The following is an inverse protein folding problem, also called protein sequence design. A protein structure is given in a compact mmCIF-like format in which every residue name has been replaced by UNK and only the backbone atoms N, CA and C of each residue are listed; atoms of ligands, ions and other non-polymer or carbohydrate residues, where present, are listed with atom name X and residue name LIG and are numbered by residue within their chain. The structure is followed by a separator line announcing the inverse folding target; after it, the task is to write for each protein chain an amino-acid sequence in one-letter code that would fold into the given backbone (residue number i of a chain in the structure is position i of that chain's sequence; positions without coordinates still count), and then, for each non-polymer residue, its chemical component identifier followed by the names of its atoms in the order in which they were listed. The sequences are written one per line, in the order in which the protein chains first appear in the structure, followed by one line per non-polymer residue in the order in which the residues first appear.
data_IF_202947369036
#
_entry.id   IF_202947369036
#
_cell.length_a   1.000
_cell.length_b   1.000
_cell.length_c   1.000
_cell.angle_alpha   90.00
_cell.angle_beta   90.00
_cell.angle_gamma   90.00
#
_symmetry.space_group_name_H-M   'P 1'
#
loop_
_entity.id
_entity.type
_entity.pdbx_description
1 polymer ?
#
# COMPACT_ATOMS: atom_id res chain seq x y z
N UNK A 1 -31.25 -38.97 5.09
CA UNK A 1 -29.81 -38.52 4.57
C UNK A 1 -29.36 -36.90 4.40
N UNK A 2 -28.32 -36.58 5.31
CA UNK A 2 -28.10 -35.32 5.44
C UNK A 2 -27.35 -34.43 4.44
N UNK A 3 -27.40 -33.80 3.51
CA UNK A 3 -26.44 -33.39 2.43
C UNK A 3 -25.97 -32.06 2.75
N UNK A 4 -24.66 -32.14 3.03
CA UNK A 4 -23.72 -31.07 3.57
C UNK A 4 -23.46 -30.24 2.24
N UNK A 5 -23.02 -29.14 2.39
CA UNK A 5 -23.13 -28.05 1.72
C UNK A 5 -21.36 -28.30 0.76
N UNK A 6 -20.72 -29.52 1.32
CA UNK A 6 -19.26 -29.26 -0.06
C UNK A 6 -19.91 -30.32 -1.09
N UNK A 7 -20.77 -31.41 -0.83
CA UNK A 7 -21.02 -31.79 -2.12
C UNK A 7 -22.00 -30.79 -2.85
N UNK A 8 -22.45 -29.97 -3.04
CA UNK A 8 -22.76 -28.68 -3.84
C UNK A 8 -21.70 -28.47 -4.59
N UNK A 9 -21.00 -27.77 -4.18
CA UNK A 9 -19.27 -27.15 -4.81
C UNK A 9 -18.88 -27.94 -5.52
N UNK A 10 -18.58 -29.30 -5.47
CA UNK A 10 -18.32 -30.04 -5.98
C UNK A 10 -19.15 -30.91 -7.38
N UNK A 11 -20.04 -30.58 -7.63
CA UNK A 11 -21.08 -31.10 -8.73
C UNK A 11 -21.32 -29.89 -9.64
N UNK A 12 -21.15 -28.57 -8.65
CA UNK A 12 -21.50 -27.56 -9.53
C UNK A 12 -19.77 -26.87 -10.46
N UNK A 13 -18.81 -27.34 -10.08
CA UNK A 13 -17.41 -27.45 -11.29
C UNK A 13 -17.53 -28.02 -12.09
N UNK A 14 -18.11 -29.39 -12.29
CA UNK A 14 -18.57 -30.59 -13.57
C UNK A 14 -18.98 -30.34 -14.50
N UNK A 15 -19.92 -29.13 -14.40
CA UNK A 15 -21.01 -29.07 -15.76
C UNK A 15 -21.62 -27.48 -16.27
N UNK A 16 -20.12 -26.66 -16.38
CA UNK A 16 -19.91 -25.77 -16.79
C UNK A 16 -19.25 -25.35 -18.04
N UNK A 17 -19.05 -26.44 -18.66
CA UNK A 17 -18.61 -26.71 -20.05
C UNK A 17 -20.19 -26.04 -21.61
N UNK A 18 -20.60 -25.17 -21.86
CA UNK A 18 -21.47 -24.39 -22.82
C UNK A 18 -20.49 -23.41 -23.39
N UNK A 19 -19.96 -23.92 -24.55
CA UNK A 19 -20.32 -22.74 -25.76
C UNK A 19 -21.13 -22.91 -26.39
N UNK A 20 -22.00 -21.65 -26.23
CA UNK A 20 -23.12 -21.28 -27.46
C UNK A 20 -23.00 -19.72 -27.73
N UNK A 21 -22.66 -19.15 -28.63
CA UNK A 21 -22.95 -17.72 -29.39
C UNK A 21 -24.67 -17.73 -29.72
N UNK A 22 -24.97 -16.35 -29.05
CA UNK A 22 -26.49 -16.32 -29.94
C UNK A 22 -26.28 -14.12 -29.81
N UNK A 23 -26.38 -13.83 -30.97
CA UNK A 23 -26.00 -12.19 -31.29
C UNK A 23 -26.62 -11.43 -30.40
N UNK A 24 -26.31 -10.46 -29.83
CA UNK A 24 -26.91 -9.26 -29.42
C UNK A 24 -25.90 -8.53 -29.40
N UNK A 25 -25.60 -7.20 -30.70
CA UNK A 25 -25.45 -5.87 -30.55
C UNK A 25 -23.68 -5.25 -29.65
N UNK A 26 -22.82 -5.39 -30.65
CA UNK A 26 -21.84 -5.06 -30.33
C UNK A 26 -21.55 -3.28 -29.44
N UNK A 27 -22.11 -3.52 -28.84
CA UNK A 27 -22.22 -1.64 -28.15
C UNK A 27 -20.66 -2.00 -27.28
N UNK A 28 -20.30 -3.13 -26.47
CA UNK A 28 -19.29 -3.28 -25.54
C UNK A 28 -18.09 -3.84 -26.04
N UNK A 29 -18.20 -4.46 -27.47
CA UNK A 29 -16.68 -5.10 -28.00
C UNK A 29 -16.50 -3.57 -29.04
N UNK A 30 -17.47 -2.56 -29.45
CA UNK A 30 -17.06 -1.22 -29.97
C UNK A 30 -16.03 -0.25 -28.76
N UNK A 31 -16.89 -0.29 -27.81
CA UNK A 31 -16.45 0.28 -26.96
C UNK A 31 -14.72 -0.26 -26.12
N UNK A 32 -14.66 -1.78 -26.70
CA UNK A 32 -13.09 -2.20 -25.92
C UNK A 32 -12.03 -2.07 -27.63
N UNK A 33 -12.63 -2.33 -28.41
CA UNK A 33 -11.99 -1.76 -29.38
C UNK A 33 -11.58 -0.53 -30.29
N UNK A 34 -12.90 0.24 -29.68
CA UNK A 34 -12.47 1.70 -29.82
C UNK A 34 -11.25 2.41 -29.01
N UNK A 35 -11.51 1.69 -27.76
CA UNK A 35 -9.77 2.43 -26.77
C UNK A 35 -8.56 1.50 -27.29
N UNK A 36 -8.76 0.62 -27.99
CA UNK A 36 -7.47 -0.02 -28.55
C UNK A 36 -6.66 0.97 -29.91
N UNK A 37 -7.54 0.84 -30.48
CA UNK A 37 -6.94 1.97 -31.61
C UNK A 37 -6.69 3.24 -31.58
N UNK A 38 -7.14 3.87 -30.49
CA UNK A 38 -6.75 5.64 -30.30
C UNK A 38 -5.35 5.55 -29.14
N UNK A 39 -4.27 5.16 -28.61
CA UNK A 39 -3.25 5.22 -28.71
C UNK A 39 -2.10 4.65 -28.43
N UNK A 40 -1.50 4.92 -30.45
CA UNK A 40 -0.50 4.44 -30.75
C UNK A 40 0.35 5.93 -29.64
N UNK A 41 1.33 5.46 -28.97
CA UNK A 41 2.48 6.08 -28.16
C UNK A 41 2.60 6.88 -27.25
N UNK A 42 2.30 6.99 -26.52
CA UNK A 42 2.62 7.66 -25.62
C UNK A 42 2.17 7.43 -23.97
N UNK A 43 2.75 7.16 -22.78
CA UNK A 43 2.98 6.60 -21.50
C UNK A 43 1.79 7.81 -21.44
N UNK A 44 0.68 7.49 -20.62
CA UNK A 44 -0.70 8.40 -19.79
C UNK A 44 0.27 8.70 -18.32
N UNK A 45 1.37 8.13 -18.05
CA UNK A 45 1.74 8.75 -16.80
C UNK A 45 3.63 8.85 -16.89
N UNK A 46 4.76 9.39 -16.66
CA UNK A 46 5.20 9.57 -16.03
C UNK A 46 6.49 8.31 -15.24
N UNK A 47 5.37 8.35 -14.16
CA UNK A 47 5.87 6.94 -12.71
C UNK A 47 4.29 6.78 -12.47
N UNK A 48 4.42 5.44 -12.21
CA UNK A 48 3.04 4.50 -11.50
C UNK A 48 3.61 4.10 -10.43
N UNK A 49 2.96 4.18 -8.97
CA UNK A 49 3.58 3.68 -7.54
C UNK A 49 2.64 2.86 -7.29
N UNK A 50 2.79 1.74 -7.19
CA UNK A 50 2.30 0.51 -6.74
C UNK A 50 2.73 0.66 -5.24
N UNK A 51 1.32 0.63 -4.24
CA UNK A 51 1.77 1.05 -2.70
C UNK A 51 1.80 2.47 -2.18
N UNK A 52 1.37 2.52 -1.43
CA UNK A 52 0.65 4.05 -0.79
C UNK A 52 1.10 3.70 0.72
N UNK A 53 2.03 2.85 0.57
CA UNK A 53 2.78 2.94 1.89
C UNK A 53 4.10 4.06 2.78
N UNK A 54 4.72 3.43 3.64
CA UNK A 54 5.47 4.54 4.06
C UNK A 54 6.94 4.77 2.51
N UNK A 55 7.11 3.80 2.25
CA UNK A 55 8.25 3.81 1.02
C UNK A 55 7.32 4.99 -0.69
N UNK A 56 6.47 4.01 -0.87
CA UNK A 56 5.49 4.58 -2.29
C UNK A 56 4.69 6.11 -1.85
N UNK A 57 4.27 6.01 -0.82
CA UNK A 57 3.63 7.76 -0.63
C UNK A 57 5.54 8.49 -0.58
N UNK A 58 6.25 8.21 0.16
CA UNK A 58 7.22 9.15 -0.41
C UNK A 58 7.36 9.59 -1.71
N UNK A 59 7.83 8.21 -2.25
CA UNK A 59 8.27 8.07 -3.76
C UNK A 59 7.60 9.16 -4.90
N UNK A 60 5.97 9.00 -4.65
CA UNK A 60 4.90 9.59 -5.17
C UNK A 60 5.38 11.05 -4.84
N UNK A 61 5.30 11.52 -3.74
CA UNK A 61 5.35 12.94 -3.87
C UNK A 61 6.44 13.43 -4.22
N UNK A 62 7.75 12.97 -4.09
CA UNK A 62 9.14 12.93 -4.77
C UNK A 62 8.42 13.45 -6.48
N UNK A 63 8.05 12.19 -7.03
CA UNK A 63 8.22 12.17 -8.22
C UNK A 63 7.32 13.48 -8.62
N UNK A 64 5.82 13.41 -7.88
CA UNK A 64 5.15 14.88 -8.08
C UNK A 64 5.93 16.27 -7.65
N UNK A 65 6.69 16.33 -6.79
CA UNK A 65 7.38 17.23 -6.72
C UNK A 65 8.43 17.98 -7.54
N UNK A 66 8.68 16.61 -8.34
CA UNK A 66 9.78 16.99 -9.81
C UNK A 66 8.93 17.49 -10.94
N UNK A 67 7.43 17.73 -10.97
CA UNK A 67 6.83 17.94 -11.96
C UNK A 67 6.01 16.66 -13.01
N UNK A 68 6.53 15.36 -12.40
CA UNK A 68 6.43 13.83 -12.98
C UNK A 68 4.62 14.00 -12.96
N UNK A 69 4.33 13.87 -14.02
CA UNK A 69 2.67 13.22 -14.23
C UNK A 69 2.62 11.36 -13.13
N UNK A 70 2.11 11.57 -12.00
CA UNK A 70 2.50 10.34 -11.79
C UNK A 70 1.09 9.80 -10.98
N UNK A 71 1.36 8.23 -11.01
CA UNK A 71 0.11 7.70 -10.39
C UNK A 71 0.49 7.03 -9.83
N UNK A 72 -0.22 6.96 -7.88
CA UNK A 72 -0.12 6.58 -7.13
C UNK A 72 -1.60 5.34 -6.70
N UNK A 73 -1.22 4.09 -6.57
CA UNK A 73 -2.21 3.17 -6.40
C UNK A 73 -1.93 2.49 -4.82
N UNK A 74 -3.25 2.17 -3.92
CA UNK A 74 -3.09 1.68 -3.09
C UNK A 74 -4.38 1.20 -2.55
N UNK A 75 -3.90 -0.07 -1.98
CA UNK A 75 -4.90 -1.16 -1.69
C UNK A 75 -6.09 -0.75 -0.55
N UNK A 76 -5.32 0.01 0.33
CA UNK A 76 -6.05 0.66 1.80
C UNK A 76 -6.51 1.76 0.91
N UNK A 77 -7.21 2.53 2.42
CA UNK A 77 -8.29 4.09 2.06
C UNK A 77 -7.08 4.77 3.03
N UNK A 78 -6.01 4.78 2.64
CA UNK A 78 -5.24 6.12 3.25
C UNK A 78 -3.69 6.17 2.74
N UNK A 79 -3.35 6.75 2.37
CA UNK A 79 -1.33 6.47 2.66
C UNK A 79 -0.74 6.31 4.32
N UNK A 80 0.17 5.96 3.87
CA UNK A 80 1.13 6.06 5.30
C UNK A 80 1.88 4.37 5.88
N UNK A 81 0.51 3.48 5.11
CA UNK A 81 1.48 2.32 5.09
C UNK A 81 1.95 1.21 6.83
N UNK A 82 2.89 1.26 7.52
CA UNK A 82 2.70 0.62 8.77
C UNK A 82 2.57 1.72 9.79
N UNK A 83 2.59 3.05 9.44
CA UNK A 83 2.42 4.05 10.57
C UNK A 83 0.99 4.50 10.36
N UNK A 84 -0.04 4.36 9.73
CA UNK A 84 -1.21 4.58 10.15
C UNK A 84 -1.74 3.26 9.45
N UNK A 85 -1.66 2.21 8.74
CA UNK A 85 -2.86 1.29 8.85
C UNK A 85 -2.23 0.00 9.92
N UNK A 86 -1.41 -0.35 10.19
CA UNK A 86 -0.47 -1.11 11.35
C UNK A 86 -0.37 -0.62 12.17
N UNK A 87 -0.78 0.51 12.68
CA UNK A 87 -0.90 1.00 13.57
C UNK A 87 0.74 1.40 14.35
N UNK A 88 1.89 1.39 13.99
CA UNK A 88 3.45 1.60 14.08
C UNK A 88 3.73 2.84 14.09
N UNK A 89 2.61 3.08 14.67
CA UNK A 89 3.04 4.61 14.41
C UNK A 89 3.89 6.21 15.49
N UNK A 90 5.14 5.46 15.27
CA UNK A 90 6.48 5.44 15.93
C UNK A 90 7.10 5.44 15.11
N UNK A 91 7.16 6.19 13.68
CA UNK A 91 8.41 6.00 12.91
C UNK A 91 9.91 6.82 13.66
N UNK A 92 10.50 6.18 13.29
CA UNK A 92 12.01 6.62 13.79
C UNK A 92 13.49 6.36 13.67
N UNK A 93 14.56 6.61 14.34
CA UNK A 93 15.85 6.89 13.75
C UNK A 93 15.77 7.78 13.07
N UNK A 94 15.42 8.87 12.77
CA UNK A 94 15.43 10.30 12.62
C UNK A 94 17.12 10.97 12.48
N UNK A 95 17.03 10.63 14.21
CA UNK A 95 18.60 11.06 14.64
C UNK A 95 19.52 9.61 15.09
N UNK A 96 20.44 10.14 14.83
CA UNK A 96 21.57 8.35 15.82
C UNK A 96 22.94 9.18 15.80
N UNK A 97 23.53 8.89 16.92
CA UNK A 97 25.16 9.45 17.59
C UNK A 97 25.19 10.82 17.10
N UNK A 98 23.73 11.80 17.72
CA UNK A 98 24.27 13.51 18.29
C UNK A 98 23.88 13.91 16.67
N UNK A 99 23.15 13.45 16.07
CA UNK A 99 23.04 13.85 14.88
C UNK A 99 22.09 13.47 13.79
N UNK A 100 21.01 14.44 13.14
CA UNK A 100 20.32 13.60 12.29
C UNK A 100 20.29 12.88 11.03
N UNK A 101 20.20 11.85 10.75
CA UNK A 101 20.60 10.75 9.72
C UNK A 101 19.53 10.63 8.69
N UNK A 102 18.52 11.09 9.16
CA UNK A 102 17.58 10.85 7.87
C UNK A 102 16.56 12.26 7.84
N UNK A 103 16.44 12.91 6.81
CA UNK A 103 15.60 14.12 6.55
C UNK A 103 14.68 13.88 5.46
N UNK A 104 14.22 15.04 4.42
CA UNK A 104 13.17 14.96 3.58
C UNK A 104 12.02 14.74 3.99
N UNK A 105 11.20 14.45 2.86
CA UNK A 105 9.72 14.28 3.18
C UNK A 105 9.29 13.29 4.03
N UNK A 106 10.25 12.17 4.31
CA UNK A 106 9.55 11.10 5.85
C UNK A 106 9.87 12.21 7.33
N UNK A 107 10.50 12.77 7.61
CA UNK A 107 11.03 13.68 8.05
C UNK A 107 10.23 15.05 8.31
N UNK A 108 9.49 15.65 7.02
CA UNK A 108 8.72 16.70 6.50
C UNK A 108 7.70 16.38 7.67
N UNK A 109 6.88 14.91 6.83
CA UNK A 109 5.85 14.07 7.33
C UNK A 109 5.07 14.02 8.88
N UNK A 110 6.25 13.55 9.46
CA UNK A 110 6.59 13.71 11.24
C UNK A 110 6.36 14.73 11.64
N UNK A 111 7.34 15.97 11.22
CA UNK A 111 7.64 16.61 11.86
C UNK A 111 6.23 17.53 12.03
N UNK A 112 5.81 18.36 10.48
CA UNK A 112 4.47 18.52 10.25
C UNK A 112 3.42 17.75 11.26
N UNK A 113 3.24 16.76 11.46
CA UNK A 113 2.53 15.96 12.01
C UNK A 113 2.12 16.34 13.85
N UNK A 114 3.74 16.28 14.35
CA UNK A 114 3.84 16.40 15.43
C UNK A 114 3.22 17.99 15.60
N UNK A 115 3.92 18.93 14.74
CA UNK A 115 3.23 20.14 15.17
C UNK A 115 1.89 20.86 15.26
N UNK A 116 0.95 19.69 14.48
CA UNK A 116 -0.70 20.08 13.62
C UNK A 116 -1.36 19.44 15.08
N UNK A 117 -0.70 18.49 15.73
CA UNK A 117 -0.81 18.14 17.10
C UNK A 117 -0.73 19.00 18.17
N UNK A 118 -0.04 19.94 18.26
CA UNK A 118 0.46 20.47 19.35
C UNK A 118 1.75 19.88 20.43
N UNK A 119 2.20 18.58 19.57
CA UNK A 119 3.04 17.63 20.31
C UNK A 119 4.65 17.89 20.46
N UNK A 120 5.30 17.27 20.84
CA UNK A 120 6.82 18.01 21.26
C UNK A 120 7.49 16.70 20.63
N UNK A 121 8.49 17.34 19.95
CA UNK A 121 9.87 16.07 19.37
C UNK A 121 10.83 15.67 20.94
N UNK A 122 11.17 15.04 20.55
CA UNK A 122 12.57 14.48 21.40
C UNK A 122 13.59 15.26 21.64
N UNK A 123 13.90 15.52 22.77
CA UNK A 123 15.25 16.37 22.67
C UNK A 123 16.47 15.34 22.12
N UNK A 124 17.09 15.63 20.60
CA UNK A 124 17.85 14.77 20.17
C UNK A 124 19.13 15.17 20.07
N UNK A 125 19.60 16.22 21.27
CA UNK A 125 20.78 16.41 21.18
C UNK A 125 22.14 15.41 21.32
N UNK A 126 21.28 14.91 22.92
CA UNK A 126 22.54 13.43 23.19
C UNK A 126 21.64 12.12 22.56
N UNK A 127 22.90 11.24 22.44
CA UNK A 127 22.31 9.56 21.91
C UNK A 127 21.66 9.16 22.92
N UNK A 128 20.81 8.78 22.74
CA UNK A 128 19.65 7.68 24.28
C UNK A 128 19.89 6.70 24.88
N UNK A 129 19.81 6.15 25.95
CA UNK A 129 20.00 5.02 26.70
C UNK A 129 19.64 3.66 25.30
N UNK A 130 18.49 3.84 25.31
CA UNK A 130 17.53 3.06 23.95
C UNK A 130 17.04 4.09 23.17
N UNK A 131 17.49 3.36 22.13
CA UNK A 131 17.00 3.72 20.45
C UNK A 131 15.33 4.08 20.50
N UNK A 132 14.87 3.65 20.94
CA UNK A 132 13.11 3.63 21.03
C UNK A 132 12.89 5.13 21.80
N UNK A 133 13.83 5.63 22.43
CA UNK A 133 13.40 6.78 23.03
C UNK A 133 13.48 7.98 22.12
N UNK A 134 13.92 7.73 21.32
CA UNK A 134 14.27 8.75 19.83
C UNK A 134 12.93 8.19 18.59
N UNK A 135 12.36 7.57 19.24
CA UNK A 135 10.85 7.13 18.48
C UNK A 135 9.98 8.31 18.14
N UNK A 136 9.37 9.15 17.05
CA UNK A 136 8.14 10.20 17.24
C UNK A 136 6.96 9.55 17.23
N UNK A 137 5.83 9.87 17.98
CA UNK A 137 4.70 9.08 18.34
C UNK A 137 4.32 9.37 17.19
N UNK A 138 3.33 9.40 16.61
CA UNK A 138 2.26 10.75 15.47
C UNK A 138 0.95 9.82 16.13
N UNK A 139 -0.12 11.04 16.03
CA UNK A 139 -1.19 10.39 15.44
C UNK A 139 -1.53 10.14 14.27
N UNK A 140 -2.26 8.80 13.84
CA UNK A 140 -2.22 8.06 12.66
C UNK A 140 -3.58 8.77 12.11
N UNK A 141 -4.57 9.18 12.20
CA UNK A 141 -5.22 10.28 11.49
C UNK A 141 -4.93 11.59 10.98
N UNK A 142 -4.35 12.32 11.60
CA UNK A 142 -3.25 13.06 11.71
C UNK A 142 -2.46 13.35 10.61
N UNK A 143 -1.31 12.01 10.58
CA UNK A 143 -0.29 11.72 9.84
C UNK A 143 -0.67 11.37 8.55
N UNK A 144 -2.03 10.50 8.22
CA UNK A 144 -2.77 10.34 7.44
C UNK A 144 -3.16 11.38 6.65
N UNK A 145 -3.29 12.17 7.15
CA UNK A 145 -4.14 13.83 6.63
C UNK A 145 -3.04 15.00 6.00
N UNK A 146 -1.76 14.57 6.47
CA UNK A 146 -0.57 15.11 6.42
C UNK A 146 -0.22 14.88 5.29
N UNK A 147 -0.22 13.40 4.81
CA UNK A 147 0.56 12.60 3.76
C UNK A 147 -0.68 12.77 2.67
N UNK A 148 -1.80 12.75 2.48
CA UNK A 148 -2.88 13.20 1.62
C UNK A 148 -2.75 14.37 0.88
N UNK A 149 -2.39 15.18 2.11
CA UNK A 149 -2.48 16.93 1.93
C UNK A 149 -1.04 16.98 0.48
N UNK A 150 0.35 16.08 1.12
CA UNK A 150 1.41 16.29 0.56
C UNK A 150 1.09 16.16 -0.79
N UNK A 151 0.48 14.71 -0.64
CA UNK A 151 0.27 14.22 -2.31
C UNK A 151 -0.76 15.31 -3.29
N UNK A 152 -1.43 15.55 -2.65
CA UNK A 152 -2.08 16.68 -3.41
C UNK A 152 -1.37 17.82 -3.96
N UNK A 153 -0.80 18.49 -2.96
CA UNK A 153 0.23 19.70 -3.48
C UNK A 153 1.06 18.97 -4.03
N UNK A 154 1.70 18.15 -4.28
CA UNK A 154 2.81 17.16 -4.83
C UNK A 154 2.17 17.31 -6.16
N UNK A 155 0.35 17.61 -6.40
CA UNK A 155 -0.16 16.98 -7.86
C UNK A 155 -0.16 15.37 -8.26
N UNK A 156 -0.28 14.29 -7.12
CA UNK A 156 -0.03 13.28 -7.40
C UNK A 156 -1.63 12.73 -7.62
N UNK A 157 -2.31 12.30 -8.48
CA UNK A 157 -3.14 11.38 -8.90
C UNK A 157 -3.11 10.23 -7.60
N UNK A 158 -3.76 10.18 -6.58
CA UNK A 158 -4.07 9.09 -5.65
C UNK A 158 -5.25 8.66 -5.76
N UNK A 159 -4.96 7.42 -5.91
CA UNK A 159 -6.17 6.19 -5.82
C UNK A 159 -6.34 4.85 -5.16
N UNK A 160 -6.72 5.49 -3.92
CA UNK A 160 -7.20 4.27 -3.22
C UNK A 160 -8.14 3.23 -2.96
N UNK A 161 -7.96 2.11 -2.42
CA UNK A 161 -9.07 0.75 -2.33
C UNK A 161 -8.82 0.16 -4.02
N UNK A 162 -7.69 0.11 -4.37
CA UNK A 162 -7.16 -0.59 -5.63
C UNK A 162 -5.87 -1.46 -5.80
N UNK A 163 -5.65 -2.33 -6.09
CA UNK A 163 -4.73 -3.72 -5.98
C UNK A 163 -4.31 -4.00 -7.68
N UNK A 164 -3.40 -3.93 -7.76
CA UNK A 164 -2.92 -4.73 -8.94
C UNK A 164 -3.05 -6.02 -9.50
N UNK A 165 -3.66 -6.21 -10.65
CA UNK A 165 -4.19 -7.37 -11.45
C UNK A 165 -3.08 -7.76 -12.03
N UNK A 166 -2.55 -7.44 -13.18
CA UNK A 166 -1.46 -7.43 -14.15
C UNK A 166 -0.39 -6.37 -14.72
N UNK A 167 0.51 -6.41 -14.70
CA UNK A 167 2.07 -5.60 -15.00
C UNK A 167 2.53 -6.73 -16.17
N UNK A 168 2.76 -5.40 -17.43
CA UNK A 168 3.14 -5.72 -18.38
C UNK A 168 4.50 -4.84 -19.29
N UNK A 169 5.80 -5.57 -19.11
CA UNK A 169 6.23 -4.53 -19.65
C UNK A 169 6.67 -4.30 -21.14
N UNK A 170 6.44 -3.35 -21.77
CA UNK A 170 6.90 -3.22 -23.35
C UNK A 170 7.88 -2.62 -23.59
N UNK A 171 8.83 -1.84 -24.81
CA UNK A 171 9.79 -2.12 -25.31
C UNK A 171 10.08 -0.11 -24.08
N UNK A 172 9.11 0.95 -24.04
CA UNK A 172 9.42 1.87 -23.82
C UNK A 172 8.26 2.51 -22.81
N UNK A 173 7.54 1.38 -22.10
CA UNK A 173 6.45 1.49 -21.00
C UNK A 173 5.77 0.37 -20.73
N UNK A 174 5.72 0.68 -19.21
CA UNK A 174 4.96 -0.32 -18.22
C UNK A 174 3.49 -0.08 -18.07
N UNK A 175 2.66 -1.61 -18.87
CA UNK A 175 1.46 -1.17 -18.53
C UNK A 175 0.86 -2.05 -17.23
N UNK A 176 0.07 -1.38 -16.79
CA UNK A 176 -0.26 -1.96 -15.62
C UNK A 176 -2.17 -1.57 -15.27
N UNK A 177 -2.50 -3.47 -15.30
CA UNK A 177 -3.55 -3.29 -14.97
C UNK A 177 -4.26 -3.24 -13.22
N UNK A 178 -4.85 -2.66 -13.08
CA UNK A 178 -5.21 -2.76 -11.30
C UNK A 178 -7.17 -3.03 -11.38
N UNK A 179 -7.48 -3.47 -10.16
CA UNK A 179 -9.24 -3.50 -10.06
C UNK A 179 -9.48 -2.06 -8.90
N UNK A 180 -10.47 -1.70 -9.53
CA UNK A 180 -11.11 -0.43 -8.44
C UNK A 180 -12.61 -0.84 -8.10
N UNK A 181 -13.14 -0.26 -7.42
CA UNK A 181 -14.59 -0.76 -7.51
C UNK A 181 -15.51 -0.72 -8.36
N UNK A 182 -15.10 -0.11 -9.86
CA UNK A 182 -15.89 0.29 -10.63
C UNK A 182 -15.45 -1.28 -11.51
N UNK A 183 -14.49 -1.73 -11.50
CA UNK A 183 -13.77 -3.02 -12.31
C UNK A 183 -12.35 -2.82 -12.82
N UNK A 184 -12.30 -3.21 -13.55
CA UNK A 184 -10.37 -3.19 -14.40
C UNK A 184 -10.23 -1.79 -14.85
N UNK A 185 -9.25 -1.48 -14.58
CA UNK A 185 -8.68 -0.04 -15.44
C UNK A 185 -7.61 -0.97 -15.85
N UNK A 186 -6.64 -0.27 -16.70
CA UNK A 186 -5.48 0.05 -17.34
C UNK A 186 -4.86 1.19 -17.81
N UNK A 187 -3.46 1.55 -17.36
CA UNK A 187 -3.25 2.25 -17.56
C UNK A 187 -1.68 1.94 -18.33
N UNK A 188 -0.59 3.51 -18.54
CA UNK A 188 0.68 3.14 -18.61
C UNK A 188 1.51 3.93 -17.93
N UNK A 189 2.30 3.85 -18.04
CA UNK A 189 4.13 4.39 -17.58
C UNK A 189 4.65 4.26 -18.11
N UNK A 190 5.74 5.65 -18.22
CA UNK A 190 7.63 5.04 -18.41
C UNK A 190 8.22 4.19 -17.06
N UNK A 191 7.86 4.26 -16.14
CA UNK A 191 8.65 3.65 -14.84
C UNK A 191 7.23 3.00 -13.46
N UNK A 192 7.79 1.84 -13.54
CA UNK A 192 6.97 1.05 -12.47
C UNK A 192 7.42 1.45 -11.08
N UNK A 193 7.27 2.27 -10.00
CA UNK A 193 7.92 1.71 -8.51
C UNK A 193 6.78 0.78 -7.90
N UNK A 194 7.83 -0.28 -7.26
CA UNK A 194 6.92 -1.17 -6.64
C UNK A 194 7.31 -1.11 -5.54
N UNK A 195 6.13 -0.42 -4.36
CA UNK A 195 6.56 -0.16 -3.00
C UNK A 195 4.91 -0.96 -2.23
N UNK A 196 4.66 -2.08 -2.58
CA UNK A 196 3.58 -2.74 -2.26
C UNK A 196 4.13 -3.39 -0.89
N UNK A 197 5.69 -3.70 -0.77
CA UNK A 197 5.60 -4.50 0.18
C UNK A 197 5.83 -5.91 0.75
N UNK A 198 5.28 -6.24 -0.58
CA UNK A 198 5.12 -8.00 -0.71
C UNK A 198 6.22 -8.20 -2.24
N UNK A 199 6.47 -7.25 -2.84
CA UNK A 199 7.11 -7.62 -4.45
C UNK A 199 5.83 -8.00 -5.67
N UNK A 200 4.81 -7.55 -5.08
CA UNK A 200 3.59 -7.89 -5.81
C UNK A 200 3.61 -7.77 -7.15
N UNK A 201 3.69 -6.18 -7.56
CA UNK A 201 3.80 -5.75 -8.62
C UNK A 201 5.15 -6.32 -9.32
N UNK A 202 6.14 -6.41 -9.39
CA UNK A 202 6.99 -7.12 -9.95
C UNK A 202 7.39 -8.33 -10.10
N UNK A 203 6.54 -8.87 -8.96
CA UNK A 203 6.13 -10.64 -8.99
C UNK A 203 4.81 -10.76 -10.62
N UNK A 204 3.95 -9.82 -10.73
CA UNK A 204 2.92 -9.80 -11.83
C UNK A 204 3.51 -9.29 -12.68
N UNK A 205 4.46 -8.69 -12.92
CA UNK A 205 5.60 -8.33 -14.48
C UNK A 205 6.27 -9.26 -14.60
N UNK A 206 6.44 -10.64 -13.86
CA UNK A 206 7.35 -11.65 -14.09
C UNK A 206 8.87 -12.12 -13.77
N UNK A 207 8.93 -11.17 -12.75
CA UNK A 207 10.30 -10.90 -12.23
C UNK A 207 10.59 -11.97 -10.91
N UNK A 208 11.57 -12.51 -10.74
CA UNK A 208 12.22 -13.79 -10.17
C UNK A 208 12.31 -12.77 -8.61
N UNK A 209 11.48 -13.52 -7.54
CA UNK A 209 11.34 -13.47 -5.82
C UNK A 209 12.36 -13.63 -5.25
N UNK A 210 12.98 -13.36 -4.69
CA UNK A 210 14.16 -13.64 -3.74
C UNK A 210 13.57 -13.38 -2.53
N UNK A 211 13.46 -14.90 -1.38
CA UNK A 211 12.87 -14.78 -0.40
C UNK A 211 13.91 -15.75 0.69
N UNK A 212 13.97 -14.40 1.34
CA UNK A 212 15.36 -14.98 2.88
C UNK A 212 14.59 -15.42 3.24
N UNK A 213 16.03 -16.56 4.18
CA UNK A 213 15.87 -17.35 5.22
C UNK A 213 14.90 -17.22 6.66
N UNK A 214 15.19 -15.79 6.53
CA UNK A 214 14.69 -15.37 8.03
C UNK A 214 14.04 -14.41 7.79
N UNK A 215 12.91 -14.20 8.32
CA UNK A 215 12.21 -13.03 8.24
C UNK A 215 11.41 -12.28 9.50
N UNK A 216 11.74 -10.94 9.32
CA UNK A 216 10.80 -10.07 10.43
C UNK A 216 9.57 -10.16 10.62
N UNK A 217 8.76 -10.54 11.61
CA UNK A 217 7.21 -10.56 11.98
C UNK A 217 6.43 -9.52 11.53
N UNK A 218 5.74 -9.74 10.29
CA UNK A 218 4.71 -8.61 10.13
C UNK A 218 4.03 -7.99 11.43
N UNK A 219 4.01 -7.36 11.97
CA UNK A 219 3.55 -6.81 13.64
C UNK A 219 2.27 -6.10 13.25
N UNK A 220 1.09 -6.45 13.49
CA UNK A 220 -0.01 -5.06 13.50
C UNK A 220 -0.11 -4.87 14.98
N UNK A 221 -0.31 -3.38 15.57
CA UNK A 221 -0.47 -3.38 16.80
C UNK A 221 -1.68 -3.12 17.08
N UNK A 222 -2.01 -4.34 18.33
CA UNK A 222 -3.94 -4.59 18.07
C UNK A 222 -3.52 -3.83 19.75
N UNK A 223 -4.81 -2.54 19.92
CA UNK A 223 -4.98 -2.02 21.08
C UNK A 223 -5.75 -2.55 22.01
N UNK A 224 -5.80 -3.20 23.33
CA UNK A 224 -7.21 -3.78 23.84
C UNK A 224 -7.33 -2.45 24.97
N UNK A 225 -8.94 -2.79 25.19
CA UNK A 225 -9.40 -1.94 26.09
C UNK A 225 -10.37 -2.21 27.16
N UNK A 226 -11.02 -1.68 28.29
CA UNK A 226 -11.74 -2.31 28.98
C UNK A 226 -11.80 -3.71 29.97
N UNK A 227 -11.03 -3.50 29.93
CA UNK A 227 -10.54 -4.75 30.52
C UNK A 227 -9.36 -4.82 32.17
N UNK A 228 -9.68 -5.45 33.05
CA UNK A 228 -8.91 -5.50 34.43
C UNK A 228 -7.69 -6.21 33.82
N UNK A 229 -6.26 -5.14 33.88
CA UNK A 229 -5.12 -6.19 34.00
C UNK A 229 -4.57 -6.60 34.83
N UNK A 230 -5.08 -6.37 36.15
CA UNK A 230 -4.59 -7.30 37.47
C UNK A 230 -5.70 -9.09 37.49
N UNK A 231 -6.64 -8.80 36.93
CA UNK A 231 -7.69 -9.84 36.73
C UNK A 231 -7.36 -10.86 35.68
N UNK A 232 -6.25 -10.33 35.04
CA UNK A 232 -5.90 -11.53 33.71
C UNK A 232 -5.66 -13.06 34.53
N UNK A 233 -5.76 -14.17 33.88
CA UNK A 233 -5.69 -15.22 34.13
C UNK A 233 -4.25 -15.37 33.54
N UNK A 234 -3.17 -15.26 33.90
CA UNK A 234 -2.17 -15.13 33.06
C UNK A 234 -1.28 -16.24 32.41
N UNK A 235 -1.55 -17.44 33.21
CA UNK A 235 -1.85 -19.27 33.00
C UNK A 235 -1.68 -19.50 31.43
N UNK A 236 -3.99 -19.44 31.75
CA UNK A 236 -4.59 -19.75 30.85
C UNK A 236 -4.15 -18.81 29.27
N UNK A 237 -3.99 -17.33 29.21
CA UNK A 237 -3.46 -16.58 27.92
C UNK A 237 -2.11 -17.48 27.81
N UNK A 238 -0.94 -17.95 28.69
CA UNK A 238 0.28 -18.51 28.02
C UNK A 238 -0.44 -20.27 27.45
N UNK A 239 -1.19 -20.39 27.92
CA UNK A 239 -0.95 -21.95 27.14
C UNK A 239 -1.81 -21.62 26.31
N UNK A 240 -3.00 -20.78 25.97
CA UNK A 240 -3.96 -20.27 24.97
C UNK A 240 -2.81 -19.74 23.65
N UNK A 241 -1.31 -19.15 23.97
CA UNK A 241 -0.49 -18.78 22.92
C UNK A 241 0.62 -19.71 22.74
N UNK A 242 0.88 -20.82 23.35
CA UNK A 242 1.56 -21.93 23.13
C UNK A 242 0.89 -22.69 22.00
N UNK A 243 1.51 -22.53 20.25
CA UNK A 243 1.12 -23.63 19.58
C UNK A 243 2.54 -23.86 19.28
#
# INVERSE_FOLDING_TARGET
MRNTRRQFIRDAVVTGTLAAAVGGGDACADRAAMREEETASSASYDVIVMGGGTAGAIAAIQAGRLGLHTLLVEKNGMPGGTTTIAAVNFPGLFHAWGRQIIAGIGWELVSRTVETCGDRLPDFSSPPKRHWQHQVRVNRAVYAAMACEALQQAKVRALFHAMPAQVEEREDSVHVMFCTKSGLETVSGKMLIDATGDANAVGLAGYPLVEGGARQPGTLILRLKGYDFEQLDRDNLRMAVTV
#
